data_IF_318931466451
#
_entry.id   IF_318931466451
#
_cell.length_a   1.000
_cell.length_b   1.000
_cell.length_c   1.000
_cell.angle_alpha   90.00
_cell.angle_beta   90.00
_cell.angle_gamma   90.00
#
_symmetry.space_group_name_H-M   'P 1'
#
loop_
_entity.id
_entity.type
_entity.pdbx_description
1 polymer ?
#
# COMPACT_ATOMS: atom_id res chain seq x y z
N UNK A 1 -4.43 -21.69 25.72
CA UNK A 1 -3.20 -21.07 25.43
C UNK A 1 -3.62 -19.88 24.08
N UNK A 2 -4.33 -18.37 24.25
CA UNK A 2 -4.46 -17.90 23.09
C UNK A 2 -3.38 -17.11 22.42
N UNK A 3 -3.89 -16.78 21.53
CA UNK A 3 -2.62 -15.65 20.18
C UNK A 3 -2.58 -14.75 21.51
N UNK A 4 -3.62 -13.61 21.56
CA UNK A 4 -3.28 -13.08 22.43
C UNK A 4 -2.51 -12.99 23.70
N UNK A 5 -2.44 -14.51 24.40
CA UNK A 5 -1.81 -14.78 25.67
C UNK A 5 -0.32 -14.65 25.19
N UNK A 6 0.08 -15.08 23.85
CA UNK A 6 1.89 -14.42 23.46
C UNK A 6 2.32 -13.62 22.68
N UNK A 7 0.90 -12.68 22.49
CA UNK A 7 1.47 -11.03 22.07
C UNK A 7 2.40 -10.35 23.62
N UNK A 8 1.77 -11.40 24.94
CA UNK A 8 2.38 -10.29 26.17
C UNK A 8 3.83 -11.40 26.44
N UNK A 9 3.66 -12.57 25.94
CA UNK A 9 5.03 -13.28 26.12
C UNK A 9 6.00 -12.67 25.70
N UNK A 10 6.00 -12.08 24.06
CA UNK A 10 7.14 -11.58 23.39
C UNK A 10 7.29 -10.33 23.88
N UNK A 11 6.42 -9.59 24.26
CA UNK A 11 6.28 -8.05 24.23
C UNK A 11 7.39 -7.94 25.44
N UNK A 12 8.33 -8.64 26.18
CA UNK A 12 9.37 -8.27 27.07
C UNK A 12 10.59 -8.18 26.44
N UNK A 13 11.07 -7.44 27.30
CA UNK A 13 12.70 -7.01 26.74
C UNK A 13 13.94 -7.80 26.24
N UNK A 14 13.72 -9.37 27.28
CA UNK A 14 14.53 -9.98 26.85
C UNK A 14 14.18 -10.50 25.64
N UNK A 15 13.28 -10.48 24.58
CA UNK A 15 12.98 -11.08 23.60
C UNK A 15 13.38 -10.22 22.22
N UNK A 16 13.96 -10.83 21.02
CA UNK A 16 14.55 -9.92 20.34
C UNK A 16 13.16 -10.28 18.87
N UNK A 17 12.25 -10.84 19.05
CA UNK A 17 11.17 -10.64 18.00
C UNK A 17 9.81 -10.22 18.95
N UNK A 18 9.09 -9.91 18.14
CA UNK A 18 7.26 -9.40 18.57
C UNK A 18 6.62 -10.32 17.52
N UNK A 19 5.18 -10.42 18.13
CA UNK A 19 4.38 -10.23 17.32
C UNK A 19 3.50 -9.25 16.74
N UNK A 20 3.22 -8.91 15.83
CA UNK A 20 1.94 -7.83 15.04
C UNK A 20 1.05 -8.12 14.75
N UNK A 21 0.52 -7.38 14.98
CA UNK A 21 -1.16 -7.79 14.50
C UNK A 21 -1.68 -6.78 13.06
N UNK A 22 -2.08 -7.73 11.55
CA UNK A 22 -2.02 -6.75 10.66
C UNK A 22 -3.78 -7.32 10.27
N UNK A 23 -4.59 -6.45 10.19
CA UNK A 23 -5.81 -7.02 9.43
C UNK A 23 -6.51 -8.36 10.01
N UNK A 24 -6.23 -8.49 11.71
CA UNK A 24 -6.79 -9.42 12.37
C UNK A 24 -6.01 -10.44 11.96
N UNK A 25 -5.12 -10.89 11.46
CA UNK A 25 -3.72 -11.73 10.87
C UNK A 25 -2.71 -11.36 11.85
N UNK A 26 -2.05 -12.43 12.47
CA UNK A 26 -1.06 -12.18 13.51
C UNK A 26 0.56 -12.85 12.72
N UNK A 27 1.23 -11.83 12.52
CA UNK A 27 2.90 -12.29 12.46
C UNK A 27 3.94 -11.95 13.47
N UNK A 28 4.79 -12.95 12.86
CA UNK A 28 6.21 -12.67 14.40
C UNK A 28 7.14 -12.12 13.32
N UNK A 29 7.43 -10.85 13.84
CA UNK A 29 8.50 -10.38 13.27
C UNK A 29 10.08 -10.22 14.38
N UNK A 30 10.99 -9.35 14.05
CA UNK A 30 12.18 -8.96 14.77
C UNK A 30 11.79 -7.36 15.04
N UNK A 31 12.04 -7.65 16.72
CA UNK A 31 11.82 -5.70 16.81
C UNK A 31 12.79 -5.14 16.65
N UNK A 32 12.29 -3.74 16.47
CA UNK A 32 13.02 -2.59 15.67
C UNK A 32 14.04 -2.28 16.23
N UNK A 33 14.16 -2.48 17.65
CA UNK A 33 15.48 -1.99 18.64
C UNK A 33 16.58 -3.21 17.71
N UNK A 34 16.27 -4.68 17.38
CA UNK A 34 17.04 -5.56 16.75
C UNK A 34 17.38 -5.30 15.22
N UNK A 35 17.04 -4.09 14.28
CA UNK A 35 17.01 -3.93 13.02
C UNK A 35 18.52 -3.90 12.51
N UNK A 36 19.56 -3.24 13.74
CA UNK A 36 21.00 -3.01 13.12
C UNK A 36 21.28 -4.15 13.32
N UNK A 37 21.45 -5.16 13.82
CA UNK A 37 22.16 -6.23 13.79
C UNK A 37 21.61 -7.14 12.97
N UNK A 38 20.33 -7.44 12.62
CA UNK A 38 19.96 -8.11 11.64
C UNK A 38 20.22 -8.12 10.38
N UNK A 39 20.51 -6.61 10.43
CA UNK A 39 20.32 -6.04 8.63
C UNK A 39 22.20 -6.69 8.19
N UNK A 40 23.04 -6.46 9.12
CA UNK A 40 24.58 -6.86 9.35
C UNK A 40 24.48 -8.53 8.86
N UNK A 41 23.23 -9.11 9.08
CA UNK A 41 23.34 -10.67 8.73
C UNK A 41 22.58 -11.19 7.43
N UNK A 42 21.80 -10.36 7.36
CA UNK A 42 20.97 -10.81 6.45
C UNK A 42 21.51 -10.26 5.20
N UNK A 43 21.89 -10.68 3.94
CA UNK A 43 22.10 -9.83 2.74
C UNK A 43 20.60 -9.46 2.05
N UNK A 44 20.45 -8.13 2.11
CA UNK A 44 19.70 -6.99 1.66
C UNK A 44 18.64 -7.62 0.49
N UNK A 45 17.76 -8.02 0.21
CA UNK A 45 16.99 -8.41 -0.54
C UNK A 45 16.72 -7.15 -1.78
N UNK A 46 16.80 -7.44 -2.76
CA UNK A 46 17.12 -6.47 -4.29
C UNK A 46 15.69 -5.55 -3.84
N UNK A 47 15.97 -4.19 -3.26
CA UNK A 47 14.70 -3.35 -3.11
C UNK A 47 13.69 -3.37 -4.64
N UNK A 48 12.71 -3.34 -3.92
CA UNK A 48 11.72 -3.47 -5.31
C UNK A 48 11.60 -1.67 -5.26
N UNK A 49 11.69 -1.40 -6.61
CA UNK A 49 12.07 -0.02 -6.82
C UNK A 49 10.56 0.32 -7.09
N UNK A 50 9.59 0.85 -6.49
CA UNK A 50 8.00 1.44 -6.88
C UNK A 50 8.98 2.76 -7.44
N UNK A 51 8.00 2.85 -8.69
CA UNK A 51 8.41 4.59 -9.39
C UNK A 51 7.01 5.01 -9.24
N UNK A 52 7.16 6.49 -9.34
CA UNK A 52 6.42 7.27 -8.56
C UNK A 52 4.77 6.92 -9.38
N UNK A 53 4.47 6.37 -10.65
CA UNK A 53 3.55 6.05 -11.43
C UNK A 53 2.89 4.72 -10.56
N UNK A 54 3.73 4.22 -10.39
CA UNK A 54 2.97 3.28 -9.38
C UNK A 54 2.93 3.40 -7.67
N UNK A 55 3.51 4.37 -7.54
CA UNK A 55 3.11 4.88 -5.97
C UNK A 55 1.67 5.75 -6.32
N UNK A 56 2.03 6.33 -7.05
CA UNK A 56 0.38 7.05 -7.71
C UNK A 56 -0.94 5.88 -7.89
N UNK A 57 -0.76 4.96 -8.81
CA UNK A 57 -1.58 4.41 -8.80
C UNK A 57 -1.92 3.31 -7.40
N UNK A 58 -0.75 2.97 -6.68
CA UNK A 58 -1.54 2.25 -5.54
C UNK A 58 -1.81 2.87 -4.50
N UNK A 59 -1.70 4.48 -4.74
CA UNK A 59 -1.79 5.02 -3.44
C UNK A 59 -3.58 5.56 -3.87
N UNK A 60 -4.02 5.20 -4.59
CA UNK A 60 -5.56 5.75 -5.68
C UNK A 60 -6.28 4.56 -4.88
N UNK A 61 -5.57 3.04 -5.19
CA UNK A 61 -6.16 1.72 -5.12
C UNK A 61 -6.57 1.83 -3.54
N UNK A 62 -5.32 2.29 -2.74
CA UNK A 62 -5.70 2.43 -1.17
C UNK A 62 -6.67 3.57 -0.30
N UNK A 63 -6.89 4.20 -1.45
CA UNK A 63 -7.91 5.39 -0.76
C UNK A 63 -9.04 5.27 -1.21
N UNK A 64 -9.55 4.68 -2.44
CA UNK A 64 -10.52 4.24 -3.36
C UNK A 64 -11.38 2.95 -2.90
N UNK A 65 -10.73 1.66 -3.03
CA UNK A 65 -10.55 0.71 -2.85
C UNK A 65 -12.02 0.08 -2.07
N UNK A 66 -12.91 -0.67 -2.42
CA UNK A 66 -13.00 -1.74 -4.04
C UNK A 66 -13.01 0.03 -4.93
N UNK A 67 -11.86 -0.79 -6.19
CA UNK A 67 -11.82 1.00 -7.06
C UNK A 67 -11.62 -0.40 -8.68
N UNK A 68 -11.84 0.29 -9.75
CA UNK A 68 -11.86 -0.66 -11.30
C UNK A 68 -10.65 0.04 -11.67
N UNK A 69 -10.38 -0.48 -12.85
CA UNK A 69 -9.04 -0.03 -13.66
C UNK A 69 -9.18 1.23 -14.26
N UNK A 70 -10.76 1.14 -15.21
CA UNK A 70 -11.22 2.47 -15.49
C UNK A 70 -11.17 3.68 -14.61
N UNK A 71 -11.98 3.47 -12.98
CA UNK A 71 -11.51 4.65 -12.50
C UNK A 71 -10.28 4.72 -11.73
N UNK A 72 -9.41 3.66 -11.74
CA UNK A 72 -7.90 4.44 -11.45
C UNK A 72 -7.19 5.22 -12.93
N UNK A 73 -7.91 5.05 -14.07
CA UNK A 73 -6.97 5.76 -15.03
C UNK A 73 -7.64 6.93 -15.56
N UNK A 74 -9.08 7.23 -14.98
CA UNK A 74 -10.20 8.78 -14.66
C UNK A 74 -9.72 9.19 -14.22
N UNK A 75 -9.32 8.95 -12.84
CA UNK A 75 -8.57 9.23 -11.77
C UNK A 75 -7.17 10.60 -12.21
N UNK A 76 -6.20 9.04 -12.88
CA UNK A 76 -4.68 9.39 -13.28
C UNK A 76 -4.88 10.65 -14.78
N UNK A 77 -6.15 10.33 -15.31
CA UNK A 77 -5.90 11.07 -16.71
C UNK A 77 -4.88 10.16 -17.91
N UNK A 78 -4.47 8.84 -17.52
CA UNK A 78 -3.47 8.35 -18.75
C UNK A 78 -4.00 6.85 -17.98
N UNK A 79 -3.42 5.75 -19.25
CA UNK A 79 -3.28 4.33 -19.12
C UNK A 79 -2.64 3.79 -17.74
N UNK A 80 -3.15 2.81 -17.04
CA UNK A 80 -2.60 2.53 -15.80
C UNK A 80 -2.46 0.90 -15.84
N UNK A 81 -2.93 0.56 -17.15
CA UNK A 81 -2.59 -1.26 -17.00
C UNK A 81 -0.90 -1.38 -17.00
N UNK A 82 0.32 -1.03 -17.15
CA UNK A 82 1.83 -1.11 -16.98
C UNK A 82 1.45 -1.47 -15.19
N UNK A 83 1.17 -0.48 -14.38
CA UNK A 83 1.65 -0.40 -13.02
C UNK A 83 0.45 -1.13 -12.31
N UNK A 84 -0.82 -1.00 -12.18
CA UNK A 84 -1.93 -2.23 -12.25
C UNK A 84 -1.05 -3.60 -12.24
N UNK A 85 -0.69 -4.37 -13.41
CA UNK A 85 0.00 -5.11 -14.08
C UNK A 85 1.20 -5.65 -12.73
N UNK A 86 2.03 -4.28 -12.61
CA UNK A 86 3.36 -4.93 -11.77
C UNK A 86 2.98 -4.50 -10.19
N UNK A 87 1.75 -3.80 -9.81
CA UNK A 87 1.66 -3.81 -8.59
C UNK A 87 0.85 -5.33 -8.00
N UNK A 88 0.01 -6.37 -9.01
CA UNK A 88 -0.68 -7.26 -8.72
C UNK A 88 0.85 -8.53 -8.40
N UNK A 89 2.12 -8.07 -9.68
CA UNK A 89 3.07 -9.06 -9.59
C UNK A 89 3.73 -8.92 -8.33
N UNK A 90 3.94 -7.31 -7.93
CA UNK A 90 4.77 -6.90 -6.62
C UNK A 90 3.53 -7.67 -5.12
N UNK A 91 2.23 -8.32 -5.11
CA UNK A 91 1.27 -8.58 -4.56
C UNK A 91 0.82 -7.31 -3.82
N UNK A 92 1.39 -6.10 -3.70
CA UNK A 92 0.53 -4.90 -3.09
C UNK A 92 -0.73 -4.75 -3.19
N UNK A 93 -1.22 -4.75 -4.48
CA UNK A 93 -2.84 -5.05 -4.61
C UNK A 93 -3.30 -6.73 -5.18
N UNK A 94 -4.39 -6.91 -4.71
CA UNK A 94 -4.92 -8.21 -5.25
C UNK A 94 -6.42 -8.03 -5.96
N UNK A 95 -7.18 -9.00 -6.34
CA UNK A 95 -8.43 -9.05 -7.48
C UNK A 95 -9.22 -9.16 -6.14
N UNK A 96 -10.17 -8.14 -5.75
CA UNK A 96 -11.71 -8.42 -4.97
C UNK A 96 -12.75 -9.34 -5.78
N UNK A 97 -12.83 -8.89 -6.77
CA UNK A 97 -14.09 -10.01 -7.24
C UNK A 97 -14.50 -8.81 -8.51
N UNK A 98 -15.83 -9.09 -8.86
CA UNK A 98 -16.15 -8.76 -10.48
C UNK A 98 -17.49 -7.32 -9.80
N UNK A 99 -17.50 -5.91 -10.29
CA UNK A 99 -18.81 -5.71 -10.24
C UNK A 99 -20.01 -6.32 -11.34
N UNK A 100 -21.34 -6.51 -10.78
CA UNK A 100 -22.60 -6.78 -11.30
C UNK A 100 -22.97 -5.42 -12.20
N UNK A 101 -22.41 -4.77 -13.40
CA UNK A 101 -22.47 -3.85 -13.75
C UNK A 101 -21.67 -4.23 -15.29
N UNK A 102 -22.34 -3.44 -16.44
CA UNK A 102 -22.10 -3.63 -17.91
C UNK A 102 -20.58 -3.65 -17.90
N UNK A 103 -20.18 -4.97 -18.64
CA UNK A 103 -19.02 -5.52 -18.88
C UNK A 103 -18.30 -6.07 -17.57
N UNK A 104 -18.86 -6.49 -16.08
CA UNK A 104 -18.24 -7.30 -15.30
C UNK A 104 -16.92 -6.82 -15.16
N UNK A 105 -16.52 -5.18 -14.68
CA UNK A 105 -15.21 -4.95 -14.27
C UNK A 105 -14.36 -5.39 -13.24
N UNK A 106 -13.29 -6.12 -13.06
CA UNK A 106 -12.67 -6.67 -11.84
C UNK A 106 -12.18 -5.28 -10.92
N UNK A 107 -12.52 -5.45 -9.84
CA UNK A 107 -12.70 -4.20 -8.09
C UNK A 107 -10.87 -5.13 -7.73
N UNK A 108 -10.08 -4.08 -7.59
CA UNK A 108 -8.85 -4.28 -6.91
C UNK A 108 -8.89 -3.41 -5.54
N UNK A 109 -7.99 -4.04 -4.45
CA UNK A 109 -8.03 -3.38 -3.44
C UNK A 109 -6.51 -4.08 -2.96
N UNK A 110 -5.97 -3.57 -1.69
CA UNK A 110 -4.77 -3.53 -0.88
C UNK A 110 -4.34 -5.11 -0.38
N UNK A 111 -3.47 -5.40 -0.14
CA UNK A 111 -3.11 -6.90 0.62
C UNK A 111 -2.61 -6.54 2.07
N UNK A 112 -2.28 -7.58 2.51
CA UNK A 112 -1.26 -7.61 3.65
C UNK A 112 0.15 -7.44 3.55
N UNK A 113 0.30 -7.66 2.15
CA UNK A 113 1.69 -7.22 1.68
C UNK A 113 2.27 -5.55 1.79
N UNK A 114 1.21 -5.28 1.18
CA UNK A 114 1.21 -3.46 1.24
C UNK A 114 0.86 -2.87 2.82
N UNK A 115 -0.04 -3.83 3.49
CA UNK A 115 0.19 -3.50 4.83
C UNK A 115 1.45 -3.25 5.68
N UNK A 116 2.07 -4.23 5.11
CA UNK A 116 3.61 -4.37 5.54
C UNK A 116 4.76 -3.67 4.58
N UNK A 117 4.74 -3.61 3.74
CA UNK A 117 5.75 -2.57 3.55
C UNK A 117 5.42 -1.12 3.73
N UNK A 118 3.84 -0.64 4.11
CA UNK A 118 4.14 0.75 4.45
C UNK A 118 3.96 0.69 5.98
N UNK A 119 4.19 -0.33 6.98
CA UNK A 119 4.34 -0.33 8.45
C UNK A 119 2.91 0.18 8.94
N UNK A 120 1.98 0.11 8.13
CA UNK A 120 0.28 -0.07 9.51
C UNK A 120 -0.06 -1.22 8.82
N UNK A 121 -0.95 -1.31 10.68
CA UNK A 121 -1.54 -2.54 10.92
C UNK A 121 -2.86 -3.00 10.17
N UNK A 122 -3.27 -1.80 9.14
CA UNK A 122 -5.01 -1.39 8.58
C UNK A 122 -4.71 -0.66 7.88
N UNK A 123 -5.90 -0.19 6.94
CA UNK A 123 -6.19 0.41 6.30
C UNK A 123 -6.71 1.72 6.67
N UNK A 124 -7.54 1.76 7.92
CA UNK A 124 -7.46 2.88 8.76
C UNK A 124 -6.76 3.96 9.52
N UNK A 125 -5.52 3.04 9.63
CA UNK A 125 -4.30 4.02 10.00
C UNK A 125 -3.88 4.16 9.03
N UNK A 126 -4.36 4.31 7.36
CA UNK A 126 -3.39 5.62 6.29
C UNK A 126 -4.07 7.07 6.96
N UNK A 127 -2.88 8.10 6.76
CA UNK A 127 -3.44 9.19 7.15
C UNK A 127 -4.30 9.91 6.12
N UNK A 128 -5.38 10.73 6.47
CA UNK A 128 -6.50 11.06 6.35
C UNK A 128 -5.60 12.18 5.27
N UNK A 129 -6.28 12.30 4.16
CA UNK A 129 -6.28 13.25 2.75
C UNK A 129 -7.13 14.31 3.03
N UNK A 130 -6.21 15.71 3.86
CA UNK A 130 -6.97 17.02 3.99
C UNK A 130 -7.73 17.49 2.76
N UNK A 131 -9.02 17.80 2.46
CA UNK A 131 -9.41 18.25 1.49
C UNK A 131 -8.55 19.33 0.86
N UNK A 132 -7.64 20.17 2.02
CA UNK A 132 -6.79 21.23 1.66
C UNK A 132 -5.63 20.52 0.15
N UNK A 133 -5.37 19.53 1.18
CA UNK A 133 -3.90 18.42 0.38
C UNK A 133 -4.64 18.50 -0.98
N UNK A 134 -6.19 17.95 -1.20
CA UNK A 134 -6.45 17.28 -2.14
C UNK A 134 -6.57 18.36 -3.43
N UNK A 135 -6.92 20.06 -2.77
CA UNK A 135 -7.04 21.16 -3.74
C UNK A 135 -5.87 21.42 -3.94
N UNK A 136 -4.49 21.61 -3.29
CA UNK A 136 -3.04 21.61 -3.52
C UNK A 136 -2.61 20.94 -4.52
N UNK A 137 -3.02 19.83 -4.51
CA UNK A 137 -2.51 18.65 -5.38
C UNK A 137 -3.45 18.92 -6.67
N UNK A 138 -4.58 18.94 -6.92
CA UNK A 138 -5.36 19.57 -7.83
C UNK A 138 -4.83 20.74 -8.75
N UNK A 139 -4.28 21.84 -8.20
CA UNK A 139 -3.74 23.22 -8.34
C UNK A 139 -2.53 22.69 -9.46
N UNK A 140 -1.47 21.89 -8.01
CA UNK A 140 -0.22 21.79 -9.01
C UNK A 140 -0.33 20.90 -10.43
N UNK A 141 -1.10 19.83 -10.36
CA UNK A 141 -1.28 18.85 -11.64
C UNK A 141 -1.74 20.01 -12.70
N UNK A 142 -3.05 20.59 -12.36
CA UNK A 142 -3.66 21.98 -13.50
C UNK A 142 -2.76 22.94 -13.95
N UNK A 143 -1.18 23.18 -12.64
CA UNK A 143 -0.37 24.29 -13.50
C UNK A 143 0.69 23.30 -14.18
N UNK A 144 0.57 22.21 -13.63
CA UNK A 144 1.81 21.26 -14.88
C UNK A 144 1.39 21.25 -16.44
N UNK A 145 -0.04 20.77 -16.40
CA UNK A 145 -0.48 20.71 -17.64
C UNK A 145 -0.69 22.04 -18.35
N UNK A 146 -1.05 23.03 -17.39
CA UNK A 146 -1.18 24.33 -18.39
C UNK A 146 0.22 25.13 -18.97
N UNK A 147 1.51 24.62 -18.22
CA UNK A 147 2.81 24.66 -18.36
C UNK A 147 3.50 24.11 -19.83
N UNK A 148 2.38 22.79 -19.51
CA UNK A 148 3.10 22.26 -21.20
C UNK A 148 2.36 22.44 -21.83
N UNK A 149 1.01 23.11 -21.87
CA UNK A 149 0.54 23.67 -23.48
C UNK A 149 1.16 24.77 -23.50
N UNK A 150 2.04 25.64 -23.00
CA UNK A 150 2.64 27.17 -23.50
C UNK A 150 3.94 26.72 -24.54
N UNK A 151 4.32 25.73 -24.85
CA UNK A 151 5.35 25.37 -26.16
C UNK A 151 5.43 25.12 -27.29
#
# INVERSE_FOLDING_TARGET
MCIRDRKGDYAGKDRGICLIELDGAYQICTKIETYEYVKKLVSQPKKRSLTDVMLETLSIVAYKQPVTKQEIEAIRGVKSDFAVNKLLEYRLIKELGRLDTIGHPIVFGTTEEFLRCFGVSSIEELPDIDEVQKQNFMEEAMEEVAASITV
#
